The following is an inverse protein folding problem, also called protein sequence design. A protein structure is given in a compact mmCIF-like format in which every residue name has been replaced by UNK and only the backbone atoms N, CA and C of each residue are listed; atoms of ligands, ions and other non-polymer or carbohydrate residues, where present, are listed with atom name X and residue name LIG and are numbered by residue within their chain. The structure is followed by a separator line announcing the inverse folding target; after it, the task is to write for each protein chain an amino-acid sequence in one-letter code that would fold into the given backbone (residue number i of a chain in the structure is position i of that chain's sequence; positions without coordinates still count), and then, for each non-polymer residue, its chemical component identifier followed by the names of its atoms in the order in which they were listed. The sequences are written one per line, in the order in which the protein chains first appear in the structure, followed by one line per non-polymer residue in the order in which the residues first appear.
data_IF_425302139537
#
_entry.id   IF_425302139537
#
_cell.length_a   1.000
_cell.length_b   1.000
_cell.length_c   1.000
_cell.angle_alpha   90.00
_cell.angle_beta   90.00
_cell.angle_gamma   90.00
#
_symmetry.space_group_name_H-M   'P 1'
#
loop_
_entity.id
_entity.type
_entity.pdbx_description
1 polymer ?
#
# COMPACT_ATOMS: atom_id res chain seq x y z
N UNK A 1 1.86 27.98 -13.64
CA UNK A 1 2.27 26.96 -12.94
C UNK A 1 0.43 26.03 -12.87
N UNK A 2 0.96 24.70 -13.27
CA UNK A 2 0.08 23.66 -13.62
C UNK A 2 -0.34 23.33 -11.94
N UNK A 3 -1.27 23.44 -11.13
CA UNK A 3 -1.43 22.92 -9.84
C UNK A 3 -1.38 21.67 -10.32
N UNK A 4 -0.54 21.01 -9.83
CA UNK A 4 -0.52 19.78 -9.71
C UNK A 4 -1.37 19.46 -8.75
N UNK A 5 -1.87 18.24 -8.69
CA UNK A 5 -3.49 17.87 -7.84
C UNK A 5 -2.35 16.75 -6.65
N UNK A 6 -2.97 17.51 -5.14
CA UNK A 6 -1.90 16.58 -3.89
C UNK A 6 -2.05 15.44 -4.00
N UNK A 7 -3.13 14.25 -5.00
CA UNK A 7 -3.10 13.15 -4.91
C UNK A 7 -2.41 12.74 -5.50
N UNK A 8 -2.01 13.59 -6.63
CA UNK A 8 -0.73 12.82 -7.72
C UNK A 8 0.65 13.27 -7.20
N UNK A 9 1.03 14.20 -6.26
CA UNK A 9 2.05 14.19 -5.51
C UNK A 9 2.57 13.39 -4.39
N UNK A 10 1.47 13.02 -3.91
CA UNK A 10 1.60 11.94 -3.00
C UNK A 10 1.41 10.48 -3.31
N UNK A 11 1.22 10.41 -4.63
CA UNK A 11 1.21 8.64 -5.81
C UNK A 11 2.72 8.68 -5.83
N UNK A 12 3.55 9.90 -6.50
CA UNK A 12 4.88 10.43 -6.87
C UNK A 12 5.49 10.36 -5.88
N UNK A 13 5.36 10.81 -4.32
CA UNK A 13 6.23 10.61 -3.18
C UNK A 13 6.18 9.45 -2.86
N UNK A 14 4.73 8.53 -3.07
CA UNK A 14 5.31 7.11 -2.32
C UNK A 14 6.16 6.58 -3.34
N UNK A 15 5.77 6.45 -4.32
CA UNK A 15 6.66 5.45 -5.67
C UNK A 15 8.53 6.18 -5.48
N UNK A 16 8.65 7.54 -4.83
CA UNK A 16 10.00 8.01 -4.77
C UNK A 16 10.63 7.75 -3.40
N UNK A 17 9.90 7.21 -2.55
CA UNK A 17 10.07 6.50 -0.99
C UNK A 17 10.58 5.27 -1.58
N UNK A 18 10.09 4.70 -1.99
CA UNK A 18 10.45 3.17 -2.42
C UNK A 18 11.70 3.26 -3.05
N UNK A 19 11.66 4.15 -3.96
CA UNK A 19 12.84 4.06 -4.93
C UNK A 19 14.05 4.35 -4.00
N UNK A 20 13.98 5.04 -3.44
CA UNK A 20 15.43 6.02 -2.62
C UNK A 20 15.66 5.11 -1.38
N UNK A 21 14.57 4.87 -0.47
CA UNK A 21 14.37 4.30 1.30
C UNK A 21 14.69 3.25 1.79
N UNK A 22 14.32 2.34 0.50
CA UNK A 22 13.98 1.22 0.55
C UNK A 22 14.59 0.40 -0.14
N UNK A 23 16.40 -0.06 0.80
CA UNK A 23 17.40 -0.24 0.05
C UNK A 23 17.91 -1.19 1.32
N UNK A 24 18.87 -2.12 0.92
CA UNK A 24 20.04 -2.43 2.13
C UNK A 24 18.97 -3.65 2.64
N UNK A 25 18.84 -2.86 4.25
CA UNK A 25 17.57 -3.92 4.94
C UNK A 25 16.18 -3.95 4.67
N UNK A 26 16.13 -2.40 4.17
CA UNK A 26 14.44 -2.31 4.00
C UNK A 26 13.97 -3.05 2.52
N UNK A 27 14.71 -3.29 1.93
CA UNK A 27 14.52 -4.06 1.04
C UNK A 27 14.56 -6.02 1.11
N UNK A 28 15.74 -6.08 1.79
CA UNK A 28 15.16 -7.31 2.68
C UNK A 28 14.41 -7.88 3.37
N UNK A 29 13.79 -6.87 4.30
CA UNK A 29 12.86 -7.00 4.86
C UNK A 29 10.95 -7.33 3.98
N UNK A 30 11.28 -6.30 2.87
CA UNK A 30 10.14 -6.37 1.94
C UNK A 30 10.12 -7.53 0.93
N UNK A 31 11.52 -7.92 0.78
CA UNK A 31 11.51 -9.10 -0.02
C UNK A 31 11.01 -10.28 0.69
N UNK A 32 11.36 -10.35 2.21
CA UNK A 32 10.67 -11.42 2.96
C UNK A 32 9.17 -11.60 2.94
N UNK A 33 8.56 -10.56 2.61
CA UNK A 33 6.91 -10.57 2.57
C UNK A 33 6.53 -11.13 1.32
N UNK A 34 7.07 -11.55 0.45
CA UNK A 34 6.62 -12.29 -0.57
C UNK A 34 7.35 -12.03 -1.98
N UNK A 35 7.37 -12.89 -3.16
CA UNK A 35 8.00 -13.40 -4.09
C UNK A 35 7.21 -12.28 -5.26
N UNK A 36 5.99 -11.67 -4.98
CA UNK A 36 5.18 -11.55 -6.10
C UNK A 36 4.10 -10.25 -5.54
N UNK A 37 3.79 -9.23 -5.78
CA UNK A 37 3.07 -8.02 -5.52
C UNK A 37 1.25 -8.85 -4.40
N UNK A 38 1.08 -9.72 -4.75
CA UNK A 38 -0.11 -10.50 -3.88
C UNK A 38 0.55 -11.02 -2.80
N UNK A 39 0.90 -12.18 -2.80
CA UNK A 39 1.81 -12.65 -1.92
C UNK A 39 2.54 -11.84 -0.68
N UNK A 40 3.29 -10.63 -1.12
CA UNK A 40 3.82 -9.50 -0.62
C UNK A 40 2.35 -8.69 0.51
N UNK A 41 1.06 -8.62 -0.37
CA UNK A 41 0.40 -8.04 0.55
C UNK A 41 -0.86 -9.01 1.14
N UNK A 42 -1.04 -9.66 1.16
CA UNK A 42 -1.44 -11.07 2.01
C UNK A 42 -0.91 -11.01 3.11
N UNK A 43 0.54 -11.04 2.40
CA UNK A 43 1.31 -11.64 4.00
C UNK A 43 1.71 -10.09 5.01
N UNK A 44 1.83 -8.91 4.18
CA UNK A 44 1.46 -7.54 5.27
C UNK A 44 0.39 -7.58 6.18
N UNK A 45 -1.00 -7.97 5.27
CA UNK A 45 -2.15 -8.34 6.43
C UNK A 45 -2.03 -8.91 7.28
N UNK A 46 -1.33 -10.46 7.37
CA UNK A 46 -1.31 -11.04 8.49
C UNK A 46 -0.31 -10.37 9.38
N UNK A 47 0.83 -9.71 8.71
CA UNK A 47 1.59 -9.01 9.75
C UNK A 47 1.22 -8.21 10.88
N UNK A 48 0.51 -7.12 9.83
CA UNK A 48 -0.58 -5.70 10.51
C UNK A 48 -1.59 -6.49 11.34
N UNK A 49 -2.34 -7.82 11.25
CA UNK A 49 -3.40 -8.59 12.69
C UNK A 49 -2.29 -8.40 13.42
N UNK A 50 -1.15 -9.00 13.56
CA UNK A 50 -0.26 -9.64 14.88
C UNK A 50 0.09 -8.45 15.29
N UNK A 51 0.81 -7.12 14.97
CA UNK A 51 0.95 -6.45 15.28
C UNK A 51 -0.32 -5.56 16.26
N UNK A 52 -1.06 -4.89 15.58
CA UNK A 52 -2.47 -4.75 15.76
C UNK A 52 -2.64 -5.16 16.95
N UNK A 53 -2.79 -6.95 17.29
CA UNK A 53 -3.35 -7.88 18.78
C UNK A 53 -1.92 -7.22 19.64
N UNK A 54 -1.05 -7.35 19.42
CA UNK A 54 0.24 -7.02 20.78
C UNK A 54 0.06 -5.71 20.86
N UNK A 55 0.06 -4.55 20.14
CA UNK A 55 -0.15 -3.53 20.58
C UNK A 55 -1.04 -2.98 21.54
N UNK A 56 -2.38 -3.65 21.51
CA UNK A 56 -3.53 -3.23 22.60
C UNK A 56 -3.66 -2.17 21.67
N UNK A 57 -3.43 -1.72 21.01
CA UNK A 57 -4.05 -0.17 20.43
C UNK A 57 -4.73 -0.48 19.12
N UNK A 58 -5.87 -0.14 18.60
CA UNK A 58 -6.35 -0.13 17.23
C UNK A 58 -5.84 1.20 16.80
N UNK A 59 -4.73 0.63 15.71
CA UNK A 59 -4.38 1.34 14.91
C UNK A 59 -4.94 2.34 14.01
N UNK A 60 -4.47 3.56 13.43
CA UNK A 60 -5.37 4.50 12.87
C UNK A 60 -5.90 4.24 11.53
N UNK A 61 -5.05 3.12 11.24
CA UNK A 61 -5.24 2.39 9.83
C UNK A 61 -5.41 0.70 9.93
N UNK A 62 -6.50 0.10 9.31
CA UNK A 62 -6.58 -1.42 9.08
C UNK A 62 -6.43 -1.65 7.64
N UNK A 63 -5.59 -2.56 7.01
CA UNK A 63 -5.87 -3.42 6.17
C UNK A 63 -6.40 -4.86 6.09
N UNK A 64 -7.14 -5.15 4.91
CA UNK A 64 -7.13 -6.42 4.63
C UNK A 64 -7.28 -6.68 3.14
N UNK A 65 -6.15 -7.62 2.93
CA UNK A 65 -6.07 -8.13 1.73
C UNK A 65 -7.29 -9.50 0.61
N UNK A 66 -7.94 -8.88 0.19
CA UNK A 66 -8.98 -10.06 -0.59
C UNK A 66 -8.23 -10.47 -2.05
N UNK A 67 -7.57 -11.47 -2.39
CA UNK A 67 -7.23 -11.95 -3.08
C UNK A 67 -8.34 -12.53 -4.19
N UNK A 68 -8.49 -12.33 -5.23
CA UNK A 68 -9.35 -12.86 -6.57
C UNK A 68 -8.58 -13.72 -7.64
N UNK A 69 -9.42 -14.12 -8.46
CA UNK A 69 -8.36 -15.02 -9.65
C UNK A 69 -7.59 -13.75 -10.33
N UNK A 70 -8.22 -12.54 -10.69
CA UNK A 70 -8.10 -11.81 -11.67
C UNK A 70 -7.54 -10.23 -11.21
N UNK A 71 -7.70 -9.92 -9.80
CA UNK A 71 -7.35 -8.93 -9.46
C UNK A 71 -6.91 -9.06 -7.77
N UNK A 72 -6.11 -8.28 -7.02
CA UNK A 72 -6.08 -8.27 -5.86
C UNK A 72 -6.70 -6.78 -5.15
N UNK A 73 -7.08 -7.07 -4.16
CA UNK A 73 -8.32 -5.71 -3.35
C UNK A 73 -7.38 -5.67 -2.24
N UNK A 74 -7.20 -3.95 -2.36
CA UNK A 74 -6.66 -4.02 -0.45
C UNK A 74 -7.67 -2.89 -0.27
N UNK A 75 -8.21 -3.74 0.67
CA UNK A 75 -9.17 -2.53 1.43
C UNK A 75 -8.53 -1.51 2.22
N UNK A 76 -8.51 -0.47 2.47
CA UNK A 76 -7.82 0.30 3.16
C UNK A 76 -8.37 0.94 3.76
N UNK A 77 -9.18 0.98 5.93
CA UNK A 77 -9.41 1.78 6.49
C UNK A 77 -8.34 2.64 6.74
N UNK A 78 -8.63 4.15 7.12
CA UNK A 78 -8.14 5.13 7.89
C UNK A 78 -8.61 6.88 7.78
N UNK A 79 -8.37 7.16 9.33
CA UNK A 79 -8.71 8.66 9.13
C UNK A 79 -8.31 9.54 8.49
N UNK A 80 -7.42 9.61 7.68
CA UNK A 80 -6.17 10.36 7.17
C UNK A 80 -6.19 9.90 5.22
N UNK A 81 -7.52 10.19 4.62
CA UNK A 81 -7.53 9.74 2.94
C UNK A 81 -6.46 10.43 2.46
N UNK A 82 -5.59 11.36 2.31
CA UNK A 82 -4.31 11.18 1.27
C UNK A 82 -3.43 10.02 1.51
N UNK A 83 -3.48 9.36 3.18
CA UNK A 83 -2.46 8.46 2.58
C UNK A 83 -2.80 7.24 1.78
N UNK A 84 -3.90 7.06 1.61
CA UNK A 84 -4.35 5.89 0.76
C UNK A 84 -3.87 6.49 -0.93
N UNK A 85 -2.96 8.17 -1.25
CA UNK A 85 -2.54 7.84 -2.42
C UNK A 85 -0.97 7.85 -2.19
N UNK A 86 -0.82 7.99 -1.23
CA UNK A 86 1.12 7.88 -1.07
C UNK A 86 0.99 5.95 -0.54
N UNK A 87 0.30 5.12 -0.54
CA UNK A 87 -0.02 3.88 -0.21
C UNK A 87 -0.37 3.22 -1.55
N UNK A 88 -0.65 3.93 -2.66
CA UNK A 88 -0.99 3.47 -3.81
C UNK A 88 0.69 3.65 -4.45
N UNK A 89 0.90 5.09 -4.35
CA UNK A 89 1.93 5.47 -5.06
C UNK A 89 3.08 3.88 -4.26
N UNK A 90 3.33 3.77 -3.20
CA UNK A 90 4.47 2.96 -2.75
C UNK A 90 4.17 1.46 -3.44
N UNK A 91 3.05 0.95 -3.10
CA UNK A 91 2.62 -0.20 -3.75
C UNK A 91 3.23 -0.10 -5.23
N UNK A 92 2.80 0.88 -5.82
CA UNK A 92 3.47 0.53 -7.17
C UNK A 92 4.99 0.91 -7.39
N UNK A 93 5.55 1.66 -6.95
CA UNK A 93 7.00 1.59 -6.18
C UNK A 93 7.86 -0.05 -5.68
N UNK A 94 6.81 -0.55 -4.67
CA UNK A 94 7.31 -1.77 -4.39
C UNK A 94 7.52 -2.89 -5.64
N UNK A 95 6.19 -2.77 -6.42
CA UNK A 95 5.83 -3.84 -7.75
C UNK A 95 6.75 -4.10 -8.65
N UNK A 96 7.86 -2.66 -9.06
CA UNK A 96 8.61 -2.39 -9.58
C UNK A 96 9.76 -2.60 -9.39
N UNK A 97 10.07 -2.04 -8.33
CA UNK A 97 12.02 -2.48 -7.55
C UNK A 97 11.85 -3.86 -7.64
N UNK A 98 10.99 -4.60 -7.02
CA UNK A 98 10.72 -5.83 -6.18
C UNK A 98 10.63 -7.06 -7.26
N UNK A 99 9.60 -6.74 -7.50
CA UNK A 99 9.05 -8.10 -8.44
C UNK A 99 9.59 -7.29 -10.05
N UNK A 100 10.02 -6.18 -10.34
CA UNK A 100 10.11 -6.05 -12.17
C UNK A 100 8.90 -5.92 -12.62
N UNK A 101 7.55 -5.36 -11.65
CA UNK A 101 6.14 -5.45 -12.14
C UNK A 101 5.59 -3.97 -12.50
N UNK A 102 5.22 -3.60 -13.28
CA UNK A 102 4.17 -2.79 -13.86
C UNK A 102 2.54 -2.32 -12.83
N UNK A 103 2.76 -2.67 -11.72
CA UNK A 103 1.34 -2.82 -11.44
C UNK A 103 0.75 -1.39 -11.55
N UNK A 104 -0.80 -2.12 -12.01
CA UNK A 104 -1.74 -0.75 -12.10
C UNK A 104 -2.58 -0.66 -10.96
N UNK A 105 -2.19 0.31 -9.70
CA UNK A 105 -3.26 0.34 -8.31
C UNK A 105 -3.89 1.93 -9.04
N UNK A 106 -4.93 1.83 -8.42
CA UNK A 106 -6.45 2.51 -8.47
C UNK A 106 -6.74 2.14 -7.22
N UNK A 107 -7.36 3.46 -6.56
CA UNK A 107 -7.91 3.88 -6.17
C UNK A 107 -9.42 3.75 -6.16
N UNK A 108 -10.18 3.25 -5.76
CA UNK A 108 -11.68 3.25 -5.96
C UNK A 108 -12.90 3.46 -4.61
N UNK A 109 -13.37 4.41 -4.72
CA UNK A 109 -14.35 4.99 -3.62
C UNK A 109 -15.68 3.93 -3.76
N UNK A 110 -15.80 4.10 -2.15
CA UNK A 110 -16.51 2.82 -1.75
C UNK A 110 -17.89 3.90 -1.85
N UNK A 111 -18.95 3.38 -2.58
CA UNK A 111 -19.91 3.88 -2.49
C UNK A 111 -21.08 4.05 -1.92
N UNK A 112 -20.71 3.38 -0.33
CA UNK A 112 -21.96 3.31 0.68
C UNK A 112 -20.75 4.50 2.00
N UNK A 113 -19.48 4.90 1.63
CA UNK A 113 -19.07 5.53 2.68
C UNK A 113 -17.83 6.80 1.95
N UNK A 114 -17.96 7.38 2.10
CA UNK A 114 -17.10 8.69 1.64
C UNK A 114 -15.65 8.92 2.85
N UNK A 115 -16.04 7.91 3.85
CA UNK A 115 -14.50 7.93 4.46
C UNK A 115 -13.83 6.96 3.85
N UNK A 116 -13.80 6.21 3.18
CA UNK A 116 -13.04 4.84 3.42
C UNK A 116 -12.98 4.36 1.50
N UNK A 117 -11.49 4.08 0.78
CA UNK A 117 -11.12 4.06 -0.62
C UNK A 117 -10.32 3.19 -0.71
#
# INVERSE_FOLDING_TARGET
MTDIEVNVILDHLGQELISTACVGLLERAFRCLGNDLKAFLTTLDGVNDVVQHQSGTNTEAEFVCMATPDAVELHFTTDHPSIAYLLAGSLKGIARQFYNDKADVYILPDPYNTKFF
#
